data_IF_370430405800
#
_entry.id   IF_370430405800
#
_cell.length_a   1.000
_cell.length_b   1.000
_cell.length_c   1.000
_cell.angle_alpha   90.00
_cell.angle_beta   90.00
_cell.angle_gamma   90.00
#
_symmetry.space_group_name_H-M   'P 1'
#
loop_
_entity.id
_entity.type
_entity.pdbx_description
1 polymer ?
#
# COMPACT_ATOMS: atom_id res chain seq x y z
N UNK A 1 -12.43 -3.42 -9.45
CA UNK A 1 -11.74 -4.30 -8.80
C UNK A 1 -11.30 -3.42 -7.57
N UNK A 2 -10.75 -4.33 -6.38
CA UNK A 2 -10.52 -3.60 -5.07
C UNK A 2 -8.96 -4.36 -5.15
N UNK A 3 -8.27 -3.15 -4.71
CA UNK A 3 -6.35 -3.41 -4.71
C UNK A 3 -6.05 -4.63 -4.53
N UNK A 4 -6.78 -5.21 -3.34
CA UNK A 4 -6.09 -6.53 -2.66
C UNK A 4 -6.47 -7.43 -3.82
N UNK A 5 -7.79 -8.02 -4.68
CA UNK A 5 -7.72 -9.25 -5.44
C UNK A 5 -7.22 -8.67 -6.52
N UNK A 6 -6.66 -7.67 -7.00
CA UNK A 6 -5.92 -7.42 -8.06
C UNK A 6 -4.11 -7.95 -7.56
N UNK A 7 -3.53 -7.37 -6.43
CA UNK A 7 -2.76 -7.78 -6.06
C UNK A 7 -2.45 -9.35 -5.95
N UNK A 8 -3.71 -10.13 -5.32
CA UNK A 8 -3.51 -11.46 -5.23
C UNK A 8 -4.03 -12.58 -6.59
N UNK A 9 -4.80 -11.46 -7.97
CA UNK A 9 -4.22 -12.10 -8.57
C UNK A 9 -2.66 -12.17 -9.09
N UNK A 10 -2.11 -11.35 -9.17
CA UNK A 10 -0.71 -10.65 -9.28
C UNK A 10 -0.10 -11.44 -8.65
N UNK A 11 -0.01 -11.96 -7.49
CA UNK A 11 0.71 -12.62 -6.56
C UNK A 11 0.60 -14.25 -6.95
N UNK A 12 -0.60 -14.72 -7.38
CA UNK A 12 -0.94 -16.36 -7.70
C UNK A 12 -0.82 -16.91 -8.55
N UNK A 13 -0.30 -15.54 -9.53
CA UNK A 13 0.20 -15.45 -10.82
C UNK A 13 1.71 -15.98 -11.23
N UNK A 14 2.66 -15.26 -10.18
CA UNK A 14 4.10 -15.56 -10.16
C UNK A 14 4.39 -16.50 -8.65
N UNK A 15 3.69 -17.35 -8.22
CA UNK A 15 4.37 -18.18 -7.28
C UNK A 15 4.10 -17.83 -6.05
N UNK A 16 3.42 -16.58 -5.63
CA UNK A 16 4.04 -15.70 -4.56
C UNK A 16 5.13 -15.52 -4.59
N UNK A 17 5.85 -15.71 -5.69
CA UNK A 17 7.78 -15.56 -5.42
C UNK A 17 8.08 -13.69 -6.22
N UNK A 18 8.31 -12.85 -5.15
CA UNK A 18 8.38 -11.63 -5.85
C UNK A 18 9.60 -11.77 -6.67
N UNK A 19 10.62 -12.71 -6.80
CA UNK A 19 11.31 -12.58 -7.81
C UNK A 19 10.73 -12.79 -8.93
N UNK A 20 9.78 -13.98 -8.97
CA UNK A 20 9.69 -14.11 -10.51
C UNK A 20 8.26 -12.56 -10.93
N UNK A 21 7.63 -12.20 -10.01
CA UNK A 21 7.09 -11.01 -10.21
C UNK A 21 8.22 -10.02 -11.16
N UNK A 22 9.12 -9.78 -9.94
CA UNK A 22 10.45 -8.65 -10.66
C UNK A 22 11.07 -9.27 -12.20
N UNK A 23 11.42 -9.96 -12.37
CA UNK A 23 12.22 -10.85 -13.56
C UNK A 23 10.76 -10.74 -14.56
N UNK A 24 9.73 -11.41 -14.13
CA UNK A 24 8.74 -11.66 -15.22
C UNK A 24 7.16 -11.09 -15.57
N UNK A 25 7.35 -9.73 -14.55
CA UNK A 25 6.40 -9.08 -14.47
C UNK A 25 6.51 -7.78 -15.19
N UNK A 26 5.64 -6.99 -15.59
CA UNK A 26 5.38 -5.97 -15.78
C UNK A 26 6.17 -4.56 -14.94
N UNK A 27 6.84 -3.52 -14.88
CA UNK A 27 6.38 -2.52 -13.77
C UNK A 27 5.32 -2.14 -13.11
N UNK A 28 4.44 -1.80 -13.77
CA UNK A 28 3.08 -1.39 -13.36
C UNK A 28 2.71 -2.74 -11.72
N UNK A 29 2.66 -4.10 -12.31
CA UNK A 29 1.87 -5.10 -11.86
C UNK A 29 3.31 -5.04 -10.05
N UNK A 30 4.58 -4.96 -10.54
CA UNK A 30 5.52 -4.58 -9.05
C UNK A 30 5.44 -3.31 -8.33
N UNK A 31 4.97 -2.30 -9.21
CA UNK A 31 4.78 -1.46 -7.96
C UNK A 31 3.81 -1.10 -7.44
N UNK A 32 2.26 -2.00 -8.29
CA UNK A 32 1.00 -1.81 -7.13
C UNK A 32 1.11 -3.04 -6.31
N UNK A 33 2.01 -3.96 -6.51
CA UNK A 33 2.56 -5.07 -5.43
C UNK A 33 3.36 -4.44 -3.97
N UNK A 34 4.10 -3.59 -4.32
CA UNK A 34 4.96 -2.98 -3.33
C UNK A 34 3.88 -1.86 -2.85
N UNK A 35 3.50 -1.31 -3.70
CA UNK A 35 2.45 0.42 -2.77
C UNK A 35 1.28 -0.53 -1.88
N UNK A 36 1.05 -2.20 -1.91
CA UNK A 36 -0.19 -2.40 -1.52
C UNK A 36 0.83 -3.25 0.05
N UNK A 37 2.13 -3.52 -0.50
CA UNK A 37 2.83 -4.06 1.13
C UNK A 37 2.98 -2.50 2.16
N UNK A 38 3.52 -1.55 1.12
CA UNK A 38 3.79 -0.16 1.87
C UNK A 38 2.69 0.68 2.86
N UNK A 39 1.26 0.44 2.03
CA UNK A 39 0.07 0.63 2.73
C UNK A 39 -0.01 -0.29 3.76
N UNK A 40 -0.22 -1.61 4.06
CA UNK A 40 0.04 -2.15 4.90
C UNK A 40 0.60 -2.86 6.09
N UNK A 41 2.28 -2.21 5.93
CA UNK A 41 3.21 -1.60 6.63
C UNK A 41 2.85 -0.44 7.40
N UNK A 42 2.47 0.44 6.41
CA UNK A 42 2.05 1.77 6.97
C UNK A 42 0.74 1.94 8.10
N UNK A 43 0.19 0.80 7.80
CA UNK A 43 -0.90 0.83 8.46
C UNK A 43 -0.88 0.30 9.88
N UNK A 44 0.14 -1.51 9.78
CA UNK A 44 0.54 -2.03 11.18
C UNK A 44 1.19 -0.79 12.06
N UNK A 45 2.10 -0.07 11.46
CA UNK A 45 3.04 0.82 11.99
C UNK A 45 2.08 1.64 12.74
N UNK A 46 1.00 2.30 12.15
CA UNK A 46 0.56 3.35 12.36
C UNK A 46 -0.39 3.13 13.84
N UNK A 47 -0.72 1.37 14.02
CA UNK A 47 -1.63 0.64 15.05
C UNK A 47 -0.60 0.68 16.05
N UNK A 48 0.47 0.50 15.80
CA UNK A 48 1.94 0.14 16.76
C UNK A 48 1.92 1.31 17.64
N UNK A 49 2.40 2.39 16.50
CA UNK A 49 2.74 3.56 17.57
C UNK A 49 1.67 4.41 18.43
N UNK A 50 0.26 3.93 18.39
CA UNK A 50 -0.60 4.52 19.25
C UNK A 50 -1.08 5.79 17.47
N UNK A 51 -0.88 5.88 16.39
CA UNK A 51 -1.17 6.89 16.06
C UNK A 51 -2.53 6.54 15.62
N UNK A 52 -3.60 6.55 15.81
CA UNK A 52 -5.23 7.15 16.10
C UNK A 52 -5.23 8.51 15.37
N UNK A 53 -5.76 8.63 14.18
CA UNK A 53 -5.38 9.96 13.42
C UNK A 53 -6.33 10.78 14.39
N UNK A 54 -5.70 11.76 14.56
CA UNK A 54 -6.04 12.86 15.16
C UNK A 54 -6.59 13.51 13.79
N UNK A 55 -7.97 14.08 13.71
CA UNK A 55 -8.53 14.88 12.91
C UNK A 55 -7.91 16.06 12.91
N UNK A 56 -6.97 16.26 12.35
CA UNK A 56 -6.58 17.77 11.62
C UNK A 56 -7.67 18.50 11.84
N UNK A 57 -8.44 18.87 12.73
CA UNK A 57 -9.83 19.85 12.36
C UNK A 57 -9.02 20.91 11.54
N UNK A 58 -9.47 21.58 10.64
CA UNK A 58 -9.06 22.58 10.03
C UNK A 58 -8.32 23.89 10.75
N UNK A 59 -6.96 23.91 10.56
CA UNK A 59 -6.75 25.03 10.86
C UNK A 59 -6.56 26.15 9.63
N UNK A 60 -7.76 26.81 9.75
CA UNK A 60 -7.77 27.97 8.96
C UNK A 60 -6.77 29.05 9.54
N UNK A 61 -6.26 28.95 8.47
CA UNK A 61 -4.91 29.87 8.26
C UNK A 61 -5.47 31.16 8.59
N UNK A 62 -6.15 32.33 9.24
CA UNK A 62 -6.53 33.68 9.50
C UNK A 62 -6.01 34.16 8.81
N UNK A 63 -5.85 34.78 7.58
CA UNK A 63 -5.11 35.85 6.92
C UNK A 63 -5.81 37.00 7.41
N UNK A 64 -5.03 37.58 8.51
CA UNK A 64 -5.38 38.93 8.59
C UNK A 64 -3.92 39.74 8.23
#
# INVERSE_FOLDING_TARGET
>A
MTTKEEVKRIVDKYDESFSELSNNGTAKASKTVMKYIADQANKRQRQLVGWKRKRMKNVKTNQE
#
